data_IF_677291723593
#
_entry.id   IF_677291723593
#
_cell.length_a   1.000
_cell.length_b   1.000
_cell.length_c   1.000
_cell.angle_alpha   90.00
_cell.angle_beta   90.00
_cell.angle_gamma   90.00
#
_symmetry.space_group_name_H-M   'P 1'
#
loop_
_entity.id
_entity.type
_entity.pdbx_description
1 polymer ?
#
# COMPACT_ATOMS: atom_id res chain seq x y z
N UNK A 1 8.24 -5.66 14.63
CA UNK A 1 8.87 -5.81 13.33
C UNK A 1 9.26 -7.48 13.37
N UNK A 2 9.53 -7.66 12.22
CA UNK A 2 9.55 -9.48 12.77
C UNK A 2 11.15 -10.13 11.67
N UNK A 3 11.88 -10.70 11.86
CA UNK A 3 13.00 -11.13 10.60
C UNK A 3 11.98 -11.87 9.35
N UNK A 4 12.20 -11.63 8.27
CA UNK A 4 11.66 -12.40 6.90
C UNK A 4 12.46 -12.14 6.09
N UNK A 5 12.28 -12.68 4.90
CA UNK A 5 13.12 -13.13 3.52
C UNK A 5 12.30 -12.91 2.75
N UNK A 6 11.24 -11.78 2.64
CA UNK A 6 10.01 -11.99 1.70
C UNK A 6 10.79 -10.90 0.60
N UNK A 7 11.53 -9.98 0.67
CA UNK A 7 11.70 -8.62 0.46
C UNK A 7 13.08 -8.69 0.48
N UNK A 8 14.13 -8.59 -0.13
CA UNK A 8 15.62 -8.22 0.25
C UNK A 8 16.38 -8.20 -1.02
N UNK A 9 17.51 -7.40 -0.93
CA UNK A 9 18.96 -7.15 -1.92
C UNK A 9 19.86 -7.72 -1.00
N UNK A 10 20.51 -9.10 -1.50
CA UNK A 10 21.64 -9.78 -0.43
C UNK A 10 22.74 -9.11 -1.42
N UNK A 11 22.98 -9.26 -2.87
CA UNK A 11 23.66 -8.97 -3.80
C UNK A 11 23.60 -7.52 -4.01
N UNK A 12 25.31 -6.78 -3.49
CA UNK A 12 25.34 -5.79 -3.74
C UNK A 12 25.91 -4.97 -5.12
N UNK A 13 25.93 -6.51 -5.73
CA UNK A 13 26.21 -5.69 -7.25
C UNK A 13 25.23 -5.71 -8.27
N UNK A 14 24.04 -5.91 -7.81
CA UNK A 14 23.32 -5.97 -8.73
C UNK A 14 21.66 -5.14 -7.82
N UNK A 15 21.02 -4.36 -8.93
CA UNK A 15 19.60 -3.40 -8.00
C UNK A 15 18.89 -4.52 -7.64
N UNK A 16 18.38 -5.48 -8.68
CA UNK A 16 17.00 -6.07 -8.96
C UNK A 16 16.71 -7.15 -7.48
N UNK A 17 16.11 -6.74 -6.76
CA UNK A 17 15.65 -7.97 -5.60
C UNK A 17 15.61 -8.99 -5.47
N UNK A 18 15.96 -9.86 -4.19
CA UNK A 18 15.48 -11.34 -4.25
C UNK A 18 13.80 -11.01 -3.42
N UNK A 19 12.80 -11.70 -4.37
CA UNK A 19 11.91 -11.48 -3.91
C UNK A 19 10.49 -12.99 -4.03
N UNK A 20 9.99 -13.19 -2.90
CA UNK A 20 8.87 -13.97 -2.87
C UNK A 20 8.06 -13.59 -2.79
N UNK A 21 7.11 -13.16 -4.05
CA UNK A 21 6.10 -12.59 -4.18
C UNK A 21 4.45 -13.03 -3.17
N UNK A 22 4.60 -14.37 -3.21
CA UNK A 22 3.47 -15.43 -2.45
C UNK A 22 3.94 -14.57 -1.08
N UNK A 23 5.00 -14.89 -0.07
CA UNK A 23 5.46 -14.52 0.99
C UNK A 23 5.35 -13.37 1.52
N UNK A 24 5.73 -12.44 0.20
CA UNK A 24 6.19 -10.72 0.42
C UNK A 24 4.50 -9.91 0.97
N UNK A 25 3.38 -11.00 0.12
CA UNK A 25 1.85 -10.43 0.37
C UNK A 25 1.50 -11.21 1.45
N UNK A 26 2.15 -12.21 2.09
CA UNK A 26 1.90 -12.58 3.19
C UNK A 26 2.30 -11.88 4.37
N UNK A 27 3.95 -11.33 4.34
CA UNK A 27 4.13 -10.59 4.95
C UNK A 27 3.37 -9.31 5.35
N UNK A 28 3.52 -8.76 3.88
CA UNK A 28 2.74 -7.33 4.58
C UNK A 28 0.97 -7.66 4.36
N UNK A 29 0.21 -8.78 5.04
CA UNK A 29 -0.89 -8.90 5.74
C UNK A 29 -0.95 -9.42 7.31
N UNK A 30 0.46 -10.39 7.32
CA UNK A 30 -0.54 -11.75 8.30
C UNK A 30 0.55 -11.63 9.46
N UNK A 31 1.38 -10.28 9.84
CA UNK A 31 2.44 -10.85 11.34
C UNK A 31 1.45 -9.67 12.39
N UNK A 32 0.57 -10.31 13.10
CA UNK A 32 0.46 -9.44 14.25
C UNK A 32 1.08 -7.96 14.81
N UNK A 33 2.15 -8.28 14.79
CA UNK A 33 3.43 -7.15 14.91
C UNK A 33 3.68 -6.25 14.49
N UNK A 34 3.31 -6.38 13.54
CA UNK A 34 4.18 -5.83 11.77
C UNK A 34 3.16 -5.08 10.71
N UNK A 35 2.11 -5.93 10.94
CA UNK A 35 1.23 -5.71 9.40
C UNK A 35 -0.48 -4.78 9.68
N UNK A 36 -1.17 -4.55 8.69
CA UNK A 36 -1.90 -3.56 9.00
C UNK A 36 -3.20 -3.74 9.80
N UNK A 37 -3.18 -5.51 10.21
CA UNK A 37 -4.02 -5.93 11.36
C UNK A 37 -3.64 -5.55 12.55
N UNK A 38 -2.14 -5.45 12.33
CA UNK A 38 -1.42 -5.29 14.14
C UNK A 38 -1.20 -4.12 14.34
N UNK A 39 -1.01 -3.41 13.72
CA UNK A 39 -1.41 -1.73 13.52
C UNK A 39 -2.86 -1.32 13.90
N UNK A 40 -3.62 -1.87 13.21
CA UNK A 40 -4.82 -1.55 13.12
C UNK A 40 -5.46 -1.90 14.91
N UNK A 41 -5.36 -2.96 15.37
CA UNK A 41 -5.60 -3.63 17.12
C UNK A 41 -5.17 -3.10 17.47
N UNK A 42 -3.62 -2.32 17.72
CA UNK A 42 -2.90 -1.57 18.58
C UNK A 42 -3.14 0.07 18.62
N UNK A 43 -3.90 0.53 17.44
CA UNK A 43 -4.60 1.46 17.67
C UNK A 43 -6.18 1.81 18.41
N UNK A 44 -6.71 0.29 17.93
CA UNK A 44 -8.02 0.13 18.64
C UNK A 44 -7.64 0.40 19.85
N UNK A 45 -6.71 -0.74 20.36
CA UNK A 45 -6.71 -0.98 21.95
C UNK A 45 -6.12 0.39 23.01
N UNK A 46 -5.22 1.37 22.19
CA UNK A 46 -5.07 2.75 23.04
C UNK A 46 -5.94 3.70 23.08
N UNK A 47 -7.04 3.66 21.60
CA UNK A 47 -8.28 4.30 21.42
C UNK A 47 -9.48 3.84 22.70
N UNK A 48 -9.63 2.69 22.89
CA UNK A 48 -10.47 1.72 23.85
C UNK A 48 -10.40 1.93 25.36
N UNK A 49 -8.50 2.10 25.28
CA UNK A 49 -7.85 2.96 26.89
C UNK A 49 -8.33 4.19 27.04
N UNK A 50 -8.35 4.62 28.42
CA UNK A 50 -7.93 6.08 29.09
C UNK A 50 -9.23 6.55 29.38
N UNK A 51 -9.05 8.07 29.56
CA UNK A 51 -10.32 8.65 30.16
C UNK A 51 -11.22 9.06 29.16
N UNK A 52 -10.67 9.30 27.67
CA UNK A 52 -11.34 9.61 26.29
C UNK A 52 -11.71 8.31 26.12
N UNK A 53 -11.52 7.07 26.19
CA UNK A 53 -11.95 5.67 25.52
C UNK A 53 -13.53 5.91 24.82
N UNK A 54 -13.34 5.52 23.47
CA UNK A 54 -14.55 5.38 22.88
C UNK A 54 -14.81 3.99 22.70
N UNK A 55 -15.99 3.48 23.10
CA UNK A 55 -16.57 2.02 23.43
C UNK A 55 -16.88 1.42 22.19
N UNK A 56 -16.63 1.87 20.84
CA UNK A 56 -16.62 0.89 19.83
C UNK A 56 -15.46 1.61 18.92
N UNK A 57 -14.76 0.90 18.79
CA UNK A 57 -13.84 1.45 17.73
C UNK A 57 -14.04 0.30 15.92
N UNK A 58 -14.13 1.07 14.97
CA UNK A 58 -13.86 0.24 13.66
C UNK A 58 -12.92 1.23 12.45
N UNK A 59 -13.06 0.49 11.45
CA UNK A 59 -12.89 1.06 10.75
C UNK A 59 -13.31 2.21 9.76
N UNK A 60 -14.66 2.41 10.31
CA UNK A 60 -15.04 3.75 9.90
C UNK A 60 -15.03 4.48 10.97
N UNK A 61 -14.27 4.47 12.31
CA UNK A 61 -13.95 5.84 12.89
C UNK A 61 -12.26 6.27 12.09
N UNK A 62 -11.93 6.02 10.52
CA UNK A 62 -11.14 7.09 10.40
C UNK A 62 -11.66 7.47 9.17
N UNK A 63 -11.19 8.93 8.77
CA UNK A 63 -11.81 9.66 7.91
C UNK A 63 -10.88 9.44 6.81
N UNK A 64 -9.29 8.85 6.86
CA UNK A 64 -8.28 8.84 6.02
C UNK A 64 -7.84 7.53 6.08
N UNK A 65 -7.38 6.39 5.55
CA UNK A 65 -6.86 5.26 5.76
C UNK A 65 -5.87 5.12 4.28
N UNK A 66 -4.50 5.14 4.54
CA UNK A 66 -3.32 5.54 3.60
C UNK A 66 -2.56 4.18 3.29
N UNK A 67 -2.85 3.37 2.27
CA UNK A 67 -1.66 2.39 1.99
C UNK A 67 -0.64 2.39 1.27
N UNK A 68 0.41 2.02 1.84
CA UNK A 68 1.64 1.71 0.51
C UNK A 68 1.64 1.43 -0.72
N UNK A 69 0.78 0.73 -1.03
CA UNK A 69 0.55 -0.02 -2.71
C UNK A 69 -1.17 0.05 -3.15
N UNK A 70 -1.61 0.61 -3.79
CA UNK A 70 -3.14 0.83 -4.78
C UNK A 70 -3.55 -0.61 -4.58
N UNK A 71 -3.30 -1.94 -4.98
CA UNK A 71 -4.29 -3.06 -5.51
C UNK A 71 -3.93 -3.66 -3.78
N UNK A 72 -2.77 -3.76 -3.54
CA UNK A 72 -2.65 -4.62 -2.06
C UNK A 72 -3.41 -3.73 -1.09
N UNK A 73 -3.80 -2.70 -0.80
CA UNK A 73 -4.70 -1.76 0.07
C UNK A 73 -5.79 -1.87 0.01
N UNK A 74 -6.42 -1.99 -1.12
CA UNK A 74 -8.07 -2.71 -1.40
C UNK A 74 -7.89 -4.37 -0.92
N UNK A 75 -7.16 -5.36 -0.48
CA UNK A 75 -7.56 -6.60 0.41
C UNK A 75 -6.84 -5.87 1.65
N UNK A 76 -6.09 -5.12 1.93
CA UNK A 76 -5.61 -4.94 3.75
C UNK A 76 -6.64 -4.02 3.93
N UNK A 77 -7.47 -3.96 2.88
CA UNK A 77 -9.01 -3.20 3.64
C UNK A 77 -9.83 -3.98 4.36
N UNK A 78 -10.46 -4.48 3.16
CA UNK A 78 -10.84 -5.61 3.29
C UNK A 78 -10.54 -6.67 4.76
N UNK A 79 -9.59 -6.58 4.75
CA UNK A 79 -8.74 -7.32 6.25
C UNK A 79 -8.93 -7.05 7.65
N UNK A 80 -9.00 -5.55 7.33
CA UNK A 80 -9.14 -5.10 8.27
C UNK A 80 -10.56 -5.09 8.83
N UNK A 81 -11.48 -5.01 8.17
CA UNK A 81 -12.90 -5.33 8.31
C UNK A 81 -13.29 -6.90 8.17
N UNK A 82 -12.76 -7.55 7.91
CA UNK A 82 -12.39 -9.05 8.66
C UNK A 82 -11.94 -9.13 10.13
N UNK A 83 -11.21 -8.42 10.52
CA UNK A 83 -10.64 -7.90 11.96
C UNK A 83 -11.91 -7.53 12.65
N UNK A 84 -12.49 -6.47 11.93
CA UNK A 84 -13.49 -5.68 13.21
C UNK A 84 -14.74 -7.33 12.92
N UNK A 85 -14.70 -7.71 11.97
CA UNK A 85 -15.97 -9.14 12.00
C UNK A 85 -15.85 -10.11 13.36
N UNK A 86 -14.72 -10.10 13.25
CA UNK A 86 -13.79 -11.20 14.49
C UNK A 86 -14.20 -10.46 15.86
N UNK A 87 -14.09 -9.62 16.13
CA UNK A 87 -14.32 -9.06 17.07
C UNK A 87 -15.82 -8.43 17.63
N UNK A 88 -16.28 -8.10 16.13
CA UNK A 88 -17.74 -7.37 16.74
C UNK A 88 -18.93 -7.62 15.41
N UNK A 89 -19.52 -9.29 15.33
CA UNK A 89 -20.28 -9.21 14.33
C UNK A 89 -21.44 -8.72 14.55
N UNK A 90 -22.21 -8.05 15.47
CA UNK A 90 -23.41 -7.58 15.72
C UNK A 90 -22.81 -5.74 14.65
N UNK A 91 -21.79 -5.46 14.78
CA UNK A 91 -22.13 -4.26 13.70
C UNK A 91 -22.57 -4.18 12.27
N UNK A 92 -23.33 -3.12 12.19
CA UNK A 92 -23.84 -2.67 10.73
C UNK A 92 -22.86 -3.33 9.38
N UNK A 93 -23.89 -4.25 8.84
CA UNK A 93 -23.24 -4.39 7.49
C UNK A 93 -22.52 -6.16 7.70
N UNK A 94 -22.51 -7.07 9.29
CA UNK A 94 -21.84 -7.85 9.32
C UNK A 94 -23.00 -9.28 9.39
N UNK A 95 -24.38 -8.94 9.36
CA UNK A 95 -25.16 -9.65 9.55
C UNK A 95 -25.55 -10.83 8.62
N UNK A 96 -24.98 -10.48 6.95
CA UNK A 96 -25.16 -11.43 5.79
C UNK A 96 -23.94 -12.89 6.01
N UNK A 97 -23.21 -12.41 7.00
CA UNK A 97 -21.75 -13.83 6.67
C UNK A 97 -21.89 -14.66 7.67
N UNK A 98 -21.96 -15.72 7.39
CA UNK A 98 -22.01 -16.95 7.92
C UNK A 98 -21.18 -17.67 9.37
N UNK A 99 -21.49 -17.77 10.31
CA UNK A 99 -20.90 -18.29 11.59
C UNK A 99 -19.47 -19.02 11.37
N UNK A 100 -19.63 -19.63 10.20
CA UNK A 100 -18.30 -20.67 9.92
C UNK A 100 -17.06 -19.86 9.31
N UNK A 101 -17.43 -18.74 8.70
CA UNK A 101 -16.20 -17.89 8.46
C UNK A 101 -15.73 -17.30 9.37
N UNK A 102 -15.89 -17.32 11.07
CA UNK A 102 -15.13 -16.70 12.00
C UNK A 102 -13.94 -18.39 12.36
N UNK A 103 -14.49 -19.84 11.63
CA UNK A 103 -13.89 -20.89 12.87
C UNK A 103 -13.11 -21.05 12.04
N UNK A 104 -12.59 -20.49 10.80
CA UNK A 104 -11.43 -20.46 9.71
C UNK A 104 -10.18 -20.29 10.44
N UNK A 105 -9.36 -20.98 10.63
CA UNK A 105 -7.77 -20.27 11.32
C UNK A 105 -7.64 -19.53 11.16
N UNK A 106 -6.24 -18.97 11.57
CA UNK A 106 -5.60 -17.11 10.72
C UNK A 106 -5.26 -17.86 9.66
N UNK A 107 -4.20 -18.90 9.68
CA UNK A 107 -3.59 -19.13 8.65
C UNK A 107 -4.17 -19.10 7.42
N UNK A 108 -4.69 -20.28 7.50
CA UNK A 108 -5.96 -20.66 6.24
C UNK A 108 -6.89 -19.66 5.47
N UNK A 109 -7.17 -18.89 6.53
CA UNK A 109 -7.85 -17.79 6.39
C UNK A 109 -6.79 -16.35 5.39
N UNK A 110 -5.86 -16.53 4.75
CA UNK A 110 -4.47 -15.67 4.76
C UNK A 110 -4.65 -15.77 2.77
N UNK A 111 -4.75 -17.14 2.59
CA UNK A 111 -5.28 -17.89 0.99
C UNK A 111 -6.93 -17.69 0.92
N UNK A 112 -7.56 -17.83 1.66
CA UNK A 112 -8.90 -18.15 1.58
C UNK A 112 -9.62 -17.12 0.71
N UNK A 113 -10.01 -18.01 -0.60
CA UNK A 113 -11.00 -16.72 -1.28
C UNK A 113 -11.78 -17.08 -0.94
N UNK A 114 -12.54 -17.47 -0.16
CA UNK A 114 -14.10 -16.82 0.03
C UNK A 114 -14.13 -16.03 1.14
N UNK A 115 -12.85 -15.61 2.16
CA UNK A 115 -13.02 -14.42 2.97
C UNK A 115 -12.44 -13.34 2.24
N UNK A 116 -11.12 -13.56 1.03
CA UNK A 116 -11.04 -12.46 0.48
C UNK A 116 -12.10 -11.81 -0.28
N UNK A 117 -12.93 -12.74 -1.33
CA UNK A 117 -14.05 -12.39 -2.21
C UNK A 117 -15.18 -11.63 -1.05
N UNK A 118 -15.59 -12.11 -0.16
CA UNK A 118 -16.54 -11.65 0.88
C UNK A 118 -16.40 -10.40 1.19
N UNK A 119 -15.25 -9.91 2.21
CA UNK A 119 -14.70 -9.08 2.42
C UNK A 119 -14.23 -7.77 1.40
N UNK A 120 -13.96 -8.53 0.15
CA UNK A 120 -13.96 -7.45 -0.92
C UNK A 120 -14.72 -6.79 -1.45
N UNK A 121 -15.76 -7.65 -1.35
CA UNK A 121 -17.10 -6.90 -1.57
C UNK A 121 -17.80 -6.19 -0.87
N UNK A 122 -17.90 -6.67 0.46
CA UNK A 122 -18.37 -5.36 1.47
C UNK A 122 -17.53 -4.47 1.30
N UNK A 123 -16.53 -4.20 1.73
CA UNK A 123 -15.88 -3.14 1.69
C UNK A 123 -15.49 -2.21 0.62
N UNK A 124 -16.32 -2.48 -0.80
CA UNK A 124 -16.11 -1.76 -1.57
C UNK A 124 -16.46 -0.11 -1.31
N UNK A 125 -17.50 -0.10 -1.45
CA UNK A 125 -18.12 1.27 -1.09
C UNK A 125 -16.97 1.84 -0.60
N UNK A 126 -16.51 1.90 0.89
CA UNK A 126 -16.02 2.17 1.93
C UNK A 126 -14.94 2.18 0.93
N UNK A 127 -13.87 1.41 0.42
CA UNK A 127 -12.84 1.60 -0.48
C UNK A 127 -12.65 2.74 -1.43
N UNK A 128 -13.77 2.99 -2.07
CA UNK A 128 -14.10 3.57 -2.76
C UNK A 128 -14.57 4.75 -2.55
N UNK A 129 -14.73 5.37 -1.17
CA UNK A 129 -15.32 6.80 -0.55
C UNK A 129 -13.65 6.77 0.48
N UNK A 130 -12.69 6.26 0.88
CA UNK A 130 -12.13 6.19 1.63
C UNK A 130 -10.61 6.02 1.35
N UNK A 131 -10.22 5.59 0.21
CA UNK A 131 -9.29 4.68 0.16
C UNK A 131 -8.32 5.64 -1.61
N UNK A 132 -9.75 5.17 -2.41
CA UNK A 132 -9.70 5.56 -4.07
C UNK A 132 -9.00 6.63 -4.03
N UNK A 133 -9.36 7.84 -3.37
CA UNK A 133 -8.74 9.18 -3.59
C UNK A 133 -7.43 8.80 -3.78
N UNK A 134 -6.57 8.24 -2.59
CA UNK A 134 -5.54 8.50 -2.82
C UNK A 134 -4.51 7.56 -3.34
N UNK A 135 -5.47 6.63 -3.85
CA UNK A 135 -4.91 5.57 -5.09
C UNK A 135 -4.21 6.22 -6.39
N UNK A 136 -4.92 7.51 -6.78
CA UNK A 136 -4.80 7.96 -7.76
C UNK A 136 -3.64 8.21 -7.90
N UNK A 137 -2.69 9.05 -7.43
CA UNK A 137 -1.15 9.13 -7.91
C UNK A 137 -0.14 7.92 -7.99
N UNK A 138 -0.70 7.17 -7.04
CA UNK A 138 -0.14 5.78 -6.87
C UNK A 138 -0.20 5.33 -8.06
N UNK A 139 -1.06 5.16 -8.61
CA UNK A 139 -1.69 4.52 -9.50
C UNK A 139 -1.00 4.87 -10.92
N UNK A 140 -0.77 6.33 -11.12
CA UNK A 140 -0.10 6.54 -12.21
C UNK A 140 1.59 6.29 -12.19
N UNK A 141 2.03 6.58 -10.68
CA UNK A 141 3.08 6.46 -10.63
C UNK A 141 4.06 5.23 -10.60
N UNK A 142 3.28 3.78 -9.95
CA UNK A 142 3.80 2.99 -9.88
C UNK A 142 4.43 2.79 -8.14
N UNK A 143 4.74 1.65 -8.06
CA UNK A 143 6.13 1.83 -6.61
C UNK A 143 6.96 2.75 -6.84
N UNK A 144 6.52 3.42 -5.78
CA UNK A 144 8.10 4.08 -5.69
C UNK A 144 8.48 4.04 -4.18
N UNK A 145 8.68 2.57 -3.40
CA UNK A 145 8.95 2.23 -2.19
C UNK A 145 8.82 3.50 -1.20
N UNK A 146 9.94 3.39 -0.20
CA UNK A 146 9.72 4.63 0.41
C UNK A 146 8.52 5.78 0.86
N UNK A 147 8.70 6.33 -0.71
CA UNK A 147 7.99 7.72 -0.73
C UNK A 147 6.78 7.50 -1.59
N UNK A 148 6.26 6.12 -1.40
CA UNK A 148 4.61 5.93 -2.19
C UNK A 148 3.79 6.37 -1.07
N UNK A 149 4.06 6.42 0.03
CA UNK A 149 3.50 6.81 1.12
C UNK A 149 2.95 8.31 1.01
N UNK A 150 3.93 8.75 1.19
CA UNK A 150 3.66 10.68 0.70
C UNK A 150 3.02 10.97 -0.76
N UNK A 151 3.19 10.04 -1.47
CA UNK A 151 2.74 10.52 -2.89
C UNK A 151 1.24 10.11 -2.60
N UNK A 152 0.72 8.66 -2.30
CA UNK A 152 -0.62 8.66 -1.49
C UNK A 152 -1.26 9.93 -0.58
N UNK A 153 -0.54 10.50 0.19
CA UNK A 153 -0.82 11.54 0.60
C UNK A 153 -1.25 12.88 0.16
N UNK A 154 -0.07 12.70 -0.52
CA UNK A 154 -0.27 13.89 -1.50
C UNK A 154 -1.74 14.33 -2.39
N UNK A 155 -2.45 12.90 -2.34
CA UNK A 155 -3.71 12.73 -3.14
C UNK A 155 -4.71 13.50 -2.47
N UNK A 156 -4.21 13.60 -1.32
CA UNK A 156 -5.73 14.24 -0.59
C UNK A 156 -6.05 15.72 -0.45
N UNK A 157 -4.54 16.35 -0.34
CA UNK A 157 -4.26 17.82 -0.51
C UNK A 157 -4.49 18.35 -1.47
N UNK A 158 -5.55 19.57 -1.36
CA UNK A 158 -5.96 20.16 -2.77
C UNK A 158 -5.09 20.61 -3.80
N UNK A 159 -5.37 20.83 -4.87
CA UNK A 159 -4.10 21.13 -5.90
C UNK A 159 -3.67 22.21 -5.81
N UNK A 160 -4.70 23.61 -5.27
CA UNK A 160 -4.36 24.73 -4.86
C UNK A 160 -3.42 25.03 -3.62
N UNK A 161 -3.17 24.00 -3.18
CA UNK A 161 -2.31 24.18 -1.45
C UNK A 161 -1.07 23.22 -2.06
N UNK A 162 -1.05 22.32 -3.28
CA UNK A 162 -0.12 21.76 -3.31
C UNK A 162 1.12 22.47 -4.16
N UNK A 163 2.32 22.83 -3.96
CA UNK A 163 3.47 23.17 -4.71
C UNK A 163 3.73 22.42 -5.65
N UNK A 164 3.11 21.34 -5.98
CA UNK A 164 3.22 20.10 -7.76
C UNK A 164 2.03 20.10 -7.99
N UNK A 165 2.31 20.92 -9.70
CA UNK A 165 0.97 21.30 -10.27
C UNK A 165 0.61 19.35 -10.95
N UNK A 166 -0.51 19.46 -11.23
CA UNK A 166 -1.36 17.89 -11.34
C UNK A 166 -0.57 17.56 -12.74
N UNK A 167 -0.24 18.81 -13.67
CA UNK A 167 0.35 18.74 -15.23
C UNK A 167 1.65 17.87 -15.26
N UNK A 168 2.72 17.90 -13.77
CA UNK A 168 3.24 17.04 -14.13
C UNK A 168 3.25 14.96 -14.92
N UNK A 169 2.12 15.06 -14.36
CA UNK A 169 2.06 13.40 -14.08
C UNK A 169 0.92 13.63 -15.83
N UNK A 170 0.80 14.75 -16.89
CA UNK A 170 0.30 14.44 -18.11
C UNK A 170 1.37 15.03 -19.24
N UNK A 171 2.64 15.22 -18.72
CA UNK A 171 3.49 15.84 -19.42
C UNK A 171 4.60 15.04 -19.14
N UNK A 172 4.24 13.77 -18.67
CA UNK A 172 5.16 12.30 -18.55
C UNK A 172 5.56 12.23 -20.25
N UNK A 173 6.66 10.94 -20.60
CA UNK A 173 6.57 10.53 -22.15
C UNK A 173 6.44 9.20 -21.31
N UNK A 174 5.95 8.33 -22.75
CA UNK A 174 6.05 6.61 -22.80
C UNK A 174 7.56 6.57 -23.42
N UNK A 175 7.81 5.62 -22.16
CA UNK A 175 9.05 4.93 -22.90
C UNK A 175 9.50 3.35 -23.18
N UNK A 176 10.69 3.40 -24.38
CA UNK A 176 10.17 2.01 -24.51
C UNK A 176 11.24 0.80 -23.88
N UNK A 177 10.88 0.09 -23.56
CA UNK A 177 11.70 -1.20 -22.54
C UNK A 177 12.88 -1.12 -22.45
N UNK A 178 13.64 -1.17 -24.08
CA UNK A 178 15.15 -1.10 -23.79
C UNK A 178 15.78 0.47 -22.70
N UNK A 179 15.27 0.60 -22.77
CA UNK A 179 15.93 2.18 -21.74
C UNK A 179 15.99 1.34 -20.39
N UNK A 180 15.17 0.45 -19.98
CA UNK A 180 15.23 -0.28 -18.58
C UNK A 180 16.55 -1.35 -18.51
N UNK A 181 17.12 -1.44 -20.05
CA UNK A 181 18.19 -2.38 -20.09
C UNK A 181 19.62 -1.64 -19.65
N UNK A 182 19.65 -0.69 -19.87
CA UNK A 182 20.77 0.61 -19.62
C UNK A 182 21.20 0.79 -18.46
N UNK A 183 20.11 0.42 -17.31
CA UNK A 183 19.84 0.77 -15.56
C UNK A 183 21.40 -0.42 -15.80
N UNK A 184 21.04 -1.47 -15.86
CA UNK A 184 21.95 -2.76 -15.48
C UNK A 184 23.41 -2.40 -15.70
N UNK A 185 23.68 -1.41 -16.49
CA UNK A 185 25.15 -0.85 -16.82
C UNK A 185 25.32 0.10 -15.65
N UNK A 186 24.18 0.89 -15.08
CA UNK A 186 24.76 2.52 -14.86
C UNK A 186 25.45 2.01 -13.18
N UNK A 187 25.10 1.14 -12.76
CA UNK A 187 25.98 0.77 -10.97
C UNK A 187 27.70 0.49 -11.83
N UNK A 188 28.42 0.59 -13.39
CA UNK A 188 29.33 0.17 -13.74
C UNK A 188 30.42 1.69 -13.23
N UNK A 189 31.86 1.12 -12.90
CA UNK A 189 32.64 2.73 -12.79
C UNK A 189 33.13 3.49 -14.13
N UNK A 190 32.96 4.29 -14.11
CA UNK A 190 33.01 5.37 -15.38
C UNK A 190 31.81 5.14 -16.75
N UNK A 191 30.66 4.87 -15.86
CA UNK A 191 29.69 4.56 -17.09
C UNK A 191 28.90 6.09 -17.19
N UNK A 192 28.67 6.47 -18.57
CA UNK A 192 28.47 8.17 -18.43
C UNK A 192 26.92 8.02 -19.32
N UNK A 193 26.06 8.56 -18.56
CA UNK A 193 24.69 8.34 -19.23
C UNK A 193 24.38 8.94 -20.41
N UNK A 194 24.03 8.16 -21.33
CA UNK A 194 23.40 8.43 -22.97
C UNK A 194 22.44 9.53 -22.63
N UNK A 195 21.77 9.98 -21.70
CA UNK A 195 20.22 10.34 -22.28
C UNK A 195 20.29 11.96 -22.60
N UNK A 196 19.30 13.02 -23.45
CA UNK A 196 19.51 14.05 -23.96
C UNK A 196 18.91 15.01 -22.84
N UNK A 197 19.78 15.99 -22.48
CA UNK A 197 18.84 16.61 -21.11
C UNK A 197 18.01 17.24 -21.20
N UNK A 198 17.17 17.71 -23.31
CA UNK A 198 16.28 18.25 -23.51
C UNK A 198 14.80 17.62 -22.61
N UNK A 199 15.33 16.52 -22.60
CA UNK A 199 14.34 15.71 -22.40
C UNK A 199 13.34 15.48 -20.73
N UNK A 200 14.18 16.76 -20.18
CA UNK A 200 14.00 16.37 -18.26
C UNK A 200 13.01 18.19 -18.19
N UNK A 201 12.61 17.81 -17.34
CA UNK A 201 11.84 19.30 -16.75
C UNK A 201 13.17 20.12 -16.46
N UNK A 202 12.58 21.49 -16.70
CA UNK A 202 13.70 22.45 -16.05
C UNK A 202 14.20 22.53 -14.91
N UNK A 203 15.36 23.17 -14.75
CA UNK A 203 15.93 22.71 -13.57
C UNK A 203 16.26 21.36 -12.42
N UNK A 204 15.75 20.62 -12.94
CA UNK A 204 15.85 18.99 -12.64
C UNK A 204 17.62 18.62 -12.58
N UNK A 205 18.22 17.94 -11.47
CA UNK A 205 19.26 17.91 -11.44
C UNK A 205 19.04 16.23 -12.25
N UNK A 206 20.69 16.32 -12.72
CA UNK A 206 20.78 15.08 -13.50
C UNK A 206 22.31 14.53 -12.98
N UNK A 207 22.74 13.78 -13.61
CA UNK A 207 24.12 12.49 -12.91
C UNK A 207 24.94 13.02 -14.84
N UNK A 208 25.58 13.65 -14.67
CA UNK A 208 26.48 14.58 -15.81
C UNK A 208 27.88 13.17 -16.36
N UNK A 209 28.43 12.57 -15.40
CA UNK A 209 29.16 11.63 -15.23
C UNK A 209 28.62 10.47 -13.98
#
# INVERSE_FOLDING_TARGET
>A
MAHAYDFYKPDLTNEYPYIDGHFSIKCAILKPSTTVIGVYNACEAKLTSGAAATSTVSVNCFVYVLFHACKLGQKSYARIMYSDYLTNQESEGYAPFPAEIKEIPFETSLSGKIIEKAFMTLSKSLFEFHIKPDSQNPTMCCNMYSVTYLCSHLSYVKPEDLLLPSSLLTARRVFELQMCMLREHAHLKNFQPPGETNTITKETYYREQ
#
